data_IF_204942483077
#
_entry.id   IF_204942483077
#
_cell.length_a   1.000
_cell.length_b   1.000
_cell.length_c   1.000
_cell.angle_alpha   90.00
_cell.angle_beta   90.00
_cell.angle_gamma   90.00
#
_symmetry.space_group_name_H-M   'P 1'
#
loop_
_entity.id
_entity.type
_entity.pdbx_description
1 polymer ?
#
# COMPACT_ATOMS: atom_id res chain seq x y z
N UNK A 1 -41.28 75.85 -3.47
CA UNK A 1 -39.76 75.67 -3.72
C UNK A 1 -39.41 74.26 -2.77
N UNK A 2 -39.31 73.46 -3.64
CA UNK A 2 -37.92 72.47 -3.71
C UNK A 2 -37.48 72.44 -3.39
N UNK A 3 -37.04 71.47 -2.39
CA UNK A 3 -35.87 69.94 -3.44
C UNK A 3 -36.10 69.08 -2.32
N UNK A 4 -36.42 67.79 -3.61
CA UNK A 4 -36.44 66.57 -3.28
C UNK A 4 -34.65 65.92 -3.54
N UNK A 5 -33.87 65.91 -2.62
CA UNK A 5 -32.76 65.73 -3.00
C UNK A 5 -32.47 63.91 -3.47
N UNK A 6 -33.15 63.58 -5.06
CA UNK A 6 -32.36 62.37 -5.36
C UNK A 6 -30.57 62.14 -4.94
N UNK A 7 -30.54 60.92 -4.60
CA UNK A 7 -29.38 60.20 -4.77
C UNK A 7 -29.08 59.48 -6.00
N UNK A 8 -28.05 60.00 -6.90
CA UNK A 8 -27.98 59.26 -7.88
C UNK A 8 -26.85 58.15 -7.73
N UNK A 9 -27.53 56.94 -7.82
CA UNK A 9 -27.47 55.22 -7.98
C UNK A 9 -26.14 55.45 -9.18
N UNK A 10 -24.82 55.68 -8.84
CA UNK A 10 -23.37 55.58 -9.65
C UNK A 10 -23.60 53.91 -9.97
N UNK A 11 -24.26 53.74 -11.14
CA UNK A 11 -23.88 52.71 -12.01
C UNK A 11 -22.32 52.34 -12.40
N UNK A 12 -21.57 51.99 -11.83
CA UNK A 12 -20.37 51.64 -11.78
C UNK A 12 -20.33 50.18 -12.35
N UNK A 13 -20.18 50.24 -14.28
CA UNK A 13 -20.01 48.92 -14.67
C UNK A 13 -18.92 48.90 -14.62
N UNK A 14 -18.37 48.28 -13.67
CA UNK A 14 -16.65 47.42 -13.90
C UNK A 14 -17.11 46.54 -14.88
N UNK A 15 -16.82 46.24 -16.26
CA UNK A 15 -16.46 45.24 -16.90
C UNK A 15 -16.01 44.41 -16.22
N UNK A 16 -16.21 43.30 -15.94
CA UNK A 16 -15.29 42.44 -15.18
C UNK A 16 -14.37 41.62 -16.47
N UNK A 17 -13.60 42.37 -16.57
CA UNK A 17 -12.26 41.69 -17.72
C UNK A 17 -11.92 40.30 -16.66
N UNK A 18 -12.38 39.53 -17.17
CA UNK A 18 -12.06 37.81 -16.59
C UNK A 18 -10.31 37.81 -17.10
N UNK A 19 -9.54 38.58 -16.85
CA UNK A 19 -7.92 38.36 -16.50
C UNK A 19 -7.91 36.75 -15.99
N UNK A 20 -7.64 35.66 -17.03
CA UNK A 20 -6.81 34.56 -17.29
C UNK A 20 -5.80 34.51 -16.69
N UNK A 21 -5.51 35.35 -15.87
CA UNK A 21 -4.01 35.17 -14.96
C UNK A 21 -3.51 33.74 -14.99
N UNK A 22 -2.76 33.08 -15.74
CA UNK A 22 -2.07 32.20 -16.18
C UNK A 22 -1.34 31.70 -14.78
N UNK A 23 -1.16 32.28 -13.66
CA UNK A 23 -0.41 32.15 -12.43
C UNK A 23 -1.28 31.80 -11.26
N UNK A 24 -2.49 32.10 -11.55
CA UNK A 24 -3.68 31.31 -10.20
C UNK A 24 -3.71 29.68 -10.65
N UNK A 25 -3.56 29.63 -8.94
CA UNK A 25 -3.33 28.03 -8.73
C UNK A 25 -4.91 27.05 -9.55
N UNK A 26 -4.29 25.99 -10.48
CA UNK A 26 -5.59 25.55 -10.64
C UNK A 26 -5.99 24.75 -9.74
N UNK A 27 -7.17 24.52 -9.13
CA UNK A 27 -7.89 23.61 -8.12
C UNK A 27 -8.60 21.93 -8.62
N UNK A 28 -8.00 21.93 -9.86
CA UNK A 28 -9.31 20.82 -10.17
C UNK A 28 -8.40 19.71 -11.09
N UNK A 29 -6.70 20.00 -10.70
CA UNK A 29 -5.57 18.80 -11.26
C UNK A 29 -5.29 17.78 -10.48
N UNK A 30 -5.44 16.82 -10.62
CA UNK A 30 -5.03 15.59 -9.49
C UNK A 30 -3.51 15.60 -9.12
N UNK A 31 -2.74 15.41 -8.31
CA UNK A 31 -1.45 16.16 -7.75
C UNK A 31 -0.31 15.32 -8.91
N UNK A 32 0.41 15.90 -9.57
CA UNK A 32 1.14 15.28 -10.66
C UNK A 32 2.60 14.60 -9.92
N UNK A 33 2.56 14.52 -8.17
CA UNK A 33 3.72 14.67 -7.84
C UNK A 33 3.11 13.31 -6.66
N UNK A 34 1.75 13.16 -6.41
CA UNK A 34 1.33 12.33 -6.44
C UNK A 34 2.76 10.73 -6.43
N UNK A 35 3.28 9.98 -5.19
CA UNK A 35 3.89 9.50 -5.75
C UNK A 35 2.78 7.78 -5.87
N UNK A 36 3.60 6.51 -6.75
CA UNK A 36 2.74 5.14 -7.00
C UNK A 36 2.14 5.01 -5.61
N UNK A 37 0.76 4.15 -5.71
CA UNK A 37 0.66 3.36 -4.31
C UNK A 37 1.41 1.96 -4.57
N UNK A 38 1.76 1.93 -3.10
CA UNK A 38 2.63 0.90 -3.07
C UNK A 38 1.65 -0.64 -2.91
N UNK A 39 2.28 -1.12 -3.82
CA UNK A 39 1.91 -3.05 -4.00
C UNK A 39 2.40 -4.19 -3.47
N UNK A 40 1.90 -4.95 -3.02
CA UNK A 40 2.72 -5.92 -2.60
C UNK A 40 3.27 -7.16 -3.24
N UNK A 41 4.10 -7.91 -3.38
CA UNK A 41 4.89 -8.42 -3.91
C UNK A 41 4.11 -9.75 -4.97
N UNK A 42 3.33 -9.95 -4.02
CA UNK A 42 2.33 -11.31 -4.47
C UNK A 42 1.31 -10.70 -5.67
N UNK A 43 1.13 -9.30 -5.12
CA UNK A 43 0.01 -8.37 -5.96
C UNK A 43 0.49 -8.18 -6.88
N UNK A 44 1.53 -7.78 -7.44
CA UNK A 44 2.46 -7.56 -8.54
C UNK A 44 2.43 -8.31 -9.01
N UNK A 45 2.98 -9.35 -8.69
CA UNK A 45 3.25 -10.35 -10.05
C UNK A 45 2.37 -11.51 -9.97
N UNK A 46 1.16 -11.25 -9.33
CA UNK A 46 -0.07 -12.30 -9.36
C UNK A 46 0.61 -13.64 -9.25
N UNK A 47 0.97 -13.67 -7.90
CA UNK A 47 1.50 -15.59 -7.68
C UNK A 47 0.32 -16.14 -6.93
N UNK A 48 -0.09 -17.21 -7.01
CA UNK A 48 -1.20 -17.65 -6.32
C UNK A 48 0.12 -18.19 -4.86
N UNK A 49 -1.02 -18.11 -3.75
CA UNK A 49 -0.75 -19.10 -2.72
C UNK A 49 -1.17 -20.07 -2.57
N UNK A 50 -0.44 -21.33 -3.22
CA UNK A 50 -1.17 -23.15 -2.81
C UNK A 50 -0.01 -23.54 -1.39
N UNK A 51 -0.87 -24.15 -0.71
CA UNK A 51 -0.41 -24.83 0.48
C UNK A 51 0.52 -25.98 0.12
N UNK A 52 0.50 -26.42 -1.14
CA UNK A 52 1.36 -27.33 -2.36
C UNK A 52 2.65 -26.87 -2.27
N UNK A 53 2.66 -25.44 -2.21
CA UNK A 53 4.02 -25.39 -2.81
C UNK A 53 4.87 -24.60 -1.47
N UNK A 54 5.42 -25.48 -0.81
CA UNK A 54 6.17 -25.55 0.45
C UNK A 54 7.50 -24.76 -0.01
N UNK A 55 8.07 -24.41 -1.20
CA UNK A 55 8.91 -24.03 -1.70
C UNK A 55 8.78 -22.30 -1.08
N UNK A 56 7.59 -21.54 -2.14
CA UNK A 56 7.31 -20.64 -1.82
C UNK A 56 6.91 -20.16 -0.32
N UNK A 57 5.85 -20.73 0.29
CA UNK A 57 5.01 -20.87 1.80
C UNK A 57 6.49 -20.72 2.72
N UNK A 58 7.84 -21.25 2.33
CA UNK A 58 8.73 -21.27 3.08
C UNK A 58 9.51 -20.19 3.32
N UNK A 59 9.49 -19.15 2.34
CA UNK A 59 9.84 -17.74 2.31
C UNK A 59 9.52 -16.96 3.47
N UNK A 60 8.62 -17.13 3.71
CA UNK A 60 7.55 -16.29 4.97
C UNK A 60 7.84 -16.97 6.00
N UNK A 61 8.59 -17.88 6.33
CA UNK A 61 9.17 -18.47 7.64
C UNK A 61 10.48 -17.98 8.21
N UNK A 62 10.55 -17.98 9.58
CA UNK A 62 11.82 -18.04 9.87
C UNK A 62 12.66 -19.46 9.63
N UNK A 63 13.72 -19.24 9.28
CA UNK A 63 15.03 -20.55 8.94
C UNK A 63 14.83 -21.06 10.52
N UNK A 64 14.88 -20.38 11.55
CA UNK A 64 15.82 -21.65 12.69
C UNK A 64 13.94 -21.67 13.76
N UNK A 65 13.41 -21.10 13.91
CA UNK A 65 11.77 -21.26 14.66
C UNK A 65 10.54 -21.49 14.42
N UNK A 66 10.50 -21.79 13.13
CA UNK A 66 9.44 -22.47 11.71
C UNK A 66 8.42 -21.28 12.35
N UNK A 67 8.57 -19.67 12.77
CA UNK A 67 7.65 -18.65 13.17
C UNK A 67 7.60 -17.72 11.58
N UNK A 68 6.02 -17.52 11.43
CA UNK A 68 5.32 -17.45 10.72
C UNK A 68 5.80 -15.53 10.57
N UNK A 69 6.53 -15.16 9.78
CA UNK A 69 6.61 -13.56 9.76
C UNK A 69 5.51 -12.95 9.78
N UNK A 70 5.57 -11.73 10.61
CA UNK A 70 4.18 -10.40 10.37
C UNK A 70 4.23 -9.50 8.85
N UNK A 71 2.99 -8.74 9.16
CA UNK A 71 2.84 -7.66 7.64
C UNK A 71 3.94 -6.83 7.75
N UNK A 72 4.88 -6.40 8.99
CA UNK A 72 5.58 -5.47 9.21
C UNK A 72 6.73 -5.78 8.30
N UNK A 73 6.96 -6.86 8.23
CA UNK A 73 8.27 -7.47 8.12
C UNK A 73 8.24 -7.88 6.50
N UNK A 74 7.03 -8.74 6.43
CA UNK A 74 6.47 -9.08 4.60
C UNK A 74 6.28 -8.45 3.85
N UNK A 75 5.53 -7.24 4.40
CA UNK A 75 4.84 -6.08 3.56
C UNK A 75 3.99 -6.15 2.58
N UNK A 76 3.31 -7.55 2.97
CA UNK A 76 2.24 -7.72 1.94
C UNK A 76 0.63 -6.98 2.58
N UNK A 77 -0.10 -7.42 1.59
CA UNK A 77 -1.72 -7.03 2.05
C UNK A 77 -2.40 -7.74 3.01
N UNK A 78 -3.39 -7.35 4.12
CA UNK A 78 -3.96 -8.06 4.51
C UNK A 78 -4.44 -9.39 4.15
N UNK A 79 -4.88 -9.20 2.38
CA UNK A 79 -5.69 -9.97 2.17
C UNK A 79 -4.95 -11.17 1.66
N UNK A 80 -3.55 -10.94 1.68
CA UNK A 80 -2.80 -11.98 1.12
C UNK A 80 -1.96 -12.53 2.58
N UNK A 81 -1.92 -11.62 3.33
CA UNK A 81 -1.17 -12.08 4.73
C UNK A 81 -2.43 -13.69 5.42
N UNK A 82 -3.73 -12.95 5.16
CA UNK A 82 -4.75 -13.84 5.64
C UNK A 82 -4.45 -15.31 4.71
N UNK A 83 -4.38 -15.03 3.67
CA UNK A 83 -4.30 -16.01 2.87
C UNK A 83 -3.55 -17.00 2.83
N UNK A 84 -1.91 -16.41 3.18
CA UNK A 84 -0.87 -17.21 3.41
C UNK A 84 -0.59 -17.83 4.81
N UNK A 85 -0.86 -17.09 5.96
CA UNK A 85 -1.31 -17.51 7.56
C UNK A 85 -2.08 -19.05 7.26
N UNK A 86 -3.27 -19.44 6.36
CA UNK A 86 -4.39 -20.24 6.27
C UNK A 86 -3.69 -21.21 5.08
N UNK A 87 -2.33 -21.06 4.45
CA UNK A 87 -2.09 -22.17 3.27
C UNK A 87 -1.08 -22.83 4.24
N UNK A 88 -0.49 -21.97 4.98
CA UNK A 88 0.66 -22.37 5.61
C UNK A 88 0.08 -23.61 6.95
N UNK A 89 -0.85 -23.04 7.36
CA UNK A 89 -1.68 -23.89 8.65
C UNK A 89 -2.17 -24.95 8.17
N UNK A 90 -2.43 -24.89 6.56
CA UNK A 90 -3.17 -26.55 5.80
C UNK A 90 -1.97 -26.85 5.57
N UNK A 91 -0.62 -26.49 4.83
CA UNK A 91 0.45 -27.02 4.30
C UNK A 91 1.12 -28.27 5.36
N UNK A 92 0.98 -27.64 6.82
CA UNK A 92 1.62 -28.08 7.93
C UNK A 92 1.13 -29.47 8.34
N UNK A 93 -0.59 -29.14 8.60
CA UNK A 93 -1.57 -30.39 8.98
C UNK A 93 -1.66 -31.27 8.23
N UNK A 94 -1.39 -31.25 6.92
CA UNK A 94 -1.13 -31.74 5.63
C UNK A 94 0.35 -32.53 5.30
N UNK A 95 1.42 -32.28 6.11
CA UNK A 95 2.74 -32.90 6.07
C UNK A 95 3.65 -32.16 5.14
N UNK A 96 2.71 -31.34 3.93
CA UNK A 96 3.69 -30.66 3.11
C UNK A 96 5.22 -29.68 3.90
N UNK A 97 5.02 -28.92 4.65
CA UNK A 97 5.73 -28.21 5.51
C UNK A 97 6.16 -28.50 6.70
N UNK A 98 7.40 -28.57 7.24
CA UNK A 98 7.81 -28.36 8.59
C UNK A 98 7.13 -27.60 9.40
N UNK A 99 6.96 -27.78 10.75
CA UNK A 99 6.32 -26.59 12.25
C UNK A 99 7.24 -25.97 12.46
N UNK A 100 8.57 -26.46 12.86
CA UNK A 100 9.73 -26.30 13.81
C UNK A 100 10.53 -25.55 12.95
N UNK A 101 11.35 -25.86 12.41
CA UNK A 101 12.47 -25.68 11.78
C UNK A 101 11.75 -25.40 9.85
N UNK A 102 12.89 -24.48 9.23
CA UNK A 102 12.84 -24.72 7.71
C UNK A 102 12.86 -26.26 7.43
N UNK A 103 12.34 -26.01 5.89
CA UNK A 103 13.37 -27.68 5.06
C UNK A 103 14.92 -26.83 4.93
N UNK A 104 16.05 -28.28 5.22
CA UNK A 104 16.97 -27.48 4.93
C UNK A 104 16.90 -27.45 3.26
N UNK A 105 16.12 -27.94 2.48
CA UNK A 105 16.26 -27.83 1.06
C UNK A 105 16.11 -26.60 0.65
N UNK A 106 15.64 -26.06 1.90
CA UNK A 106 15.25 -24.10 0.66
C UNK A 106 15.98 -23.41 2.08
N UNK A 107 17.18 -23.37 2.71
CA UNK A 107 17.41 -22.48 3.20
C UNK A 107 18.44 -21.40 2.10
N UNK A 108 18.95 -21.80 1.13
CA UNK A 108 20.25 -21.36 -0.30
C UNK A 108 18.76 -20.86 -1.35
N UNK A 109 17.56 -20.44 -0.64
CA UNK A 109 16.17 -19.80 -1.65
C UNK A 109 17.02 -18.19 -1.08
N UNK A 110 16.64 -17.31 -2.30
CA UNK A 110 16.59 -15.75 -2.31
C UNK A 110 15.77 -15.47 -1.49
N UNK A 111 16.22 -14.39 -0.56
CA UNK A 111 15.55 -14.24 0.28
C UNK A 111 14.68 -12.66 -0.23
N UNK A 112 13.46 -12.69 0.31
CA UNK A 112 12.36 -11.55 -0.40
C UNK A 112 12.31 -10.71 0.68
N UNK A 113 12.51 -11.19 1.13
CA UNK A 113 12.72 -9.72 2.21
C UNK A 113 13.79 -9.65 4.06
N UNK A 114 14.28 -8.92 4.55
CA UNK A 114 15.37 -8.88 5.53
C UNK A 114 14.21 -8.38 6.73
N UNK A 115 14.24 -9.78 7.64
CA UNK A 115 13.55 -9.40 8.78
C UNK A 115 14.21 -8.25 9.90
N UNK A 116 15.55 -7.88 9.42
CA UNK A 116 16.52 -6.98 10.35
C UNK A 116 15.64 -5.46 9.69
N UNK A 117 15.51 -4.97 8.90
CA UNK A 117 15.22 -3.88 8.26
C UNK A 117 13.45 -3.57 8.07
N UNK A 118 12.68 -3.94 8.39
CA UNK A 118 11.63 -3.79 7.79
C UNK A 118 10.83 -2.46 7.01
N UNK A 119 10.15 -2.33 5.79
CA UNK A 119 9.76 -1.10 5.68
C UNK A 119 8.74 -0.76 5.91
N UNK A 120 7.78 -1.12 6.77
CA UNK A 120 6.95 -0.74 7.63
C UNK A 120 7.22 -0.55 9.57
N UNK A 121 6.92 0.74 9.88
CA UNK A 121 7.25 0.70 11.22
C UNK A 121 6.82 -0.59 11.83
N UNK A 122 7.04 -1.06 13.15
CA UNK A 122 6.76 -1.81 14.08
C UNK A 122 5.34 -1.35 15.13
N UNK A 123 4.26 -2.22 14.94
CA UNK A 123 2.85 -1.51 15.24
C UNK A 123 2.94 -1.66 16.97
N UNK A 124 3.93 -1.55 17.56
CA UNK A 124 4.34 -1.22 19.14
C UNK A 124 5.09 -0.52 19.39
#
# INVERSE_FOLDING_TARGET
MRTCSTIPERNSSCENEEKDDKDMFISDIKNPFEPAKRICILCKYKIPLDYKNPKLLSQFISPYTGFIYEKHITGLCEEQQKRLYRAIALSRKLGYMPKLIKAAKYFKDPKLFDPFSPSRPNPH
#
